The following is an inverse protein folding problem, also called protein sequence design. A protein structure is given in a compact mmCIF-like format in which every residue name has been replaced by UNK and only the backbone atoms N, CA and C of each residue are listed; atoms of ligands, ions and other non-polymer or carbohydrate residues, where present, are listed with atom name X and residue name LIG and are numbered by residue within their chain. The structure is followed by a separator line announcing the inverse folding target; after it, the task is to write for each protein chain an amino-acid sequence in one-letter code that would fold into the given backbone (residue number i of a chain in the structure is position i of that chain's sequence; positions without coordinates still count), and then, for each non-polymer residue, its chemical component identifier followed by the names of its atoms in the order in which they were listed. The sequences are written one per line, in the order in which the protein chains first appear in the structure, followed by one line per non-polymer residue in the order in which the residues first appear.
data_IF_513144034458
#
_entry.id   IF_513144034458
#
_cell.length_a   1.000
_cell.length_b   1.000
_cell.length_c   1.000
_cell.angle_alpha   90.00
_cell.angle_beta   90.00
_cell.angle_gamma   90.00
#
_symmetry.space_group_name_H-M   'P 1'
#
loop_
_entity.id
_entity.type
_entity.pdbx_description
1 polymer ?
#
# COMPACT_ATOMS: atom_id res chain seq x y z
N UNK A 1 1.59 8.41 -13.96
CA UNK A 1 3.06 7.44 -13.31
C UNK A 1 2.23 6.62 -12.01
N UNK A 2 3.11 5.73 -11.10
CA UNK A 2 2.67 4.60 -10.22
C UNK A 2 2.93 5.76 -9.53
N UNK A 3 1.24 5.79 -8.59
CA UNK A 3 2.19 6.75 -7.46
C UNK A 3 2.29 5.68 -6.21
N UNK A 4 2.60 5.06 -6.31
CA UNK A 4 3.38 4.49 -4.56
C UNK A 4 4.88 3.90 -4.99
N UNK A 5 5.30 3.84 -3.78
CA UNK A 5 6.81 3.05 -3.85
C UNK A 5 6.34 2.14 -2.27
N UNK A 6 7.19 0.68 -3.05
CA UNK A 6 7.26 -0.47 -2.19
C UNK A 6 8.70 -0.85 -1.29
N UNK A 7 9.03 -0.89 -0.25
CA UNK A 7 9.68 -1.61 0.28
C UNK A 7 10.09 -2.64 0.67
N UNK A 8 11.18 -3.31 0.23
CA UNK A 8 11.27 -5.10 0.89
C UNK A 8 12.02 -4.48 2.54
N UNK A 9 11.97 -5.59 3.24
CA UNK A 9 12.99 -5.09 4.86
C UNK A 9 12.97 -6.41 5.25
N UNK A 10 14.69 -6.94 5.19
CA UNK A 10 14.51 -8.03 6.21
C UNK A 10 14.90 -7.24 7.81
N UNK A 11 14.57 -7.79 8.72
CA UNK A 11 14.16 -7.19 10.22
C UNK A 11 14.72 -8.72 11.08
N UNK A 12 14.67 -8.64 12.22
CA UNK A 12 14.97 -9.39 12.91
C UNK A 12 15.94 -10.28 13.26
N UNK A 13 16.41 -11.06 14.46
CA UNK A 13 17.66 -12.21 14.38
C UNK A 13 17.11 -13.68 14.74
N UNK A 14 18.05 -14.10 14.50
CA UNK A 14 17.92 -16.01 14.35
C UNK A 14 16.47 -15.75 14.20
N UNK A 15 16.01 -16.90 14.90
CA UNK A 15 14.32 -17.21 14.75
C UNK A 15 13.09 -16.44 14.50
N UNK A 16 13.56 -15.19 14.38
CA UNK A 16 12.53 -14.19 14.76
C UNK A 16 13.08 -13.05 13.29
N UNK A 17 13.39 -13.62 12.53
CA UNK A 17 14.16 -12.94 11.17
C UNK A 17 12.85 -12.53 10.79
N UNK A 18 12.21 -11.42 10.06
CA UNK A 18 10.78 -11.32 9.66
C UNK A 18 11.08 -10.32 7.87
N UNK A 19 10.55 -11.09 6.73
CA UNK A 19 10.62 -10.38 5.64
C UNK A 19 9.09 -9.39 5.50
N UNK A 20 9.48 -8.13 5.22
CA UNK A 20 8.59 -7.14 5.15
C UNK A 20 8.79 -6.92 3.66
N UNK A 21 6.82 -6.55 3.11
CA UNK A 21 6.64 -5.50 2.43
C UNK A 21 6.05 -4.51 2.87
N UNK A 22 6.66 -3.71 2.52
CA UNK A 22 5.89 -2.11 2.74
C UNK A 22 5.50 -1.10 1.52
N UNK A 23 4.13 -0.52 1.25
CA UNK A 23 3.67 0.25 0.21
C UNK A 23 3.38 1.45 0.96
N UNK A 24 4.00 2.69 -0.09
CA UNK A 24 4.05 3.73 0.77
C UNK A 24 2.80 4.75 -0.85
N UNK A 25 1.52 5.06 -0.38
CA UNK A 25 0.99 5.54 -1.27
C UNK A 25 1.56 6.96 -1.64
N UNK A 26 1.54 7.32 -2.63
CA UNK A 26 1.80 8.87 -2.32
C UNK A 26 1.02 9.64 -2.51
N UNK A 27 -0.66 9.65 -2.89
CA UNK A 27 -1.56 10.50 -2.75
C UNK A 27 -1.58 11.33 -1.33
N UNK A 28 -1.58 12.02 -1.53
CA UNK A 28 -1.79 12.98 -0.36
C UNK A 28 -3.32 13.32 -0.05
N UNK A 29 -3.83 12.45 1.22
CA UNK A 29 -5.18 13.16 1.61
C UNK A 29 -4.93 14.43 2.58
N UNK A 30 -6.73 15.63 3.05
CA UNK A 30 -6.49 15.88 3.99
C UNK A 30 -6.69 15.06 5.41
N UNK A 31 -6.76 15.98 6.56
CA UNK A 31 -7.09 15.27 7.93
C UNK A 31 -7.99 15.11 8.42
N UNK A 32 -9.34 15.82 7.46
CA UNK A 32 -10.48 15.88 7.36
C UNK A 32 -11.26 14.77 6.42
N UNK A 33 -10.63 14.42 5.71
CA UNK A 33 -10.72 13.11 4.69
C UNK A 33 -10.77 11.47 5.69
N UNK A 34 -9.96 11.62 6.69
CA UNK A 34 -9.48 10.55 7.25
C UNK A 34 -10.83 9.60 7.90
N UNK A 35 -11.72 9.97 8.18
CA UNK A 35 -13.03 8.97 8.39
C UNK A 35 -13.48 8.36 7.32
N UNK A 36 -13.45 8.72 6.39
CA UNK A 36 -13.63 8.19 4.86
C UNK A 36 -12.40 7.38 4.51
N UNK A 37 -11.46 7.86 4.61
CA UNK A 37 -10.38 6.69 4.52
C UNK A 37 -10.68 5.61 5.02
N UNK A 38 -10.24 5.85 6.85
CA UNK A 38 -10.71 4.70 7.51
C UNK A 38 -11.72 3.99 7.32
N UNK A 39 -13.20 4.35 6.66
CA UNK A 39 -13.61 3.41 6.37
C UNK A 39 -13.55 2.44 4.89
N UNK A 40 -12.78 2.83 3.79
CA UNK A 40 -12.05 2.50 3.01
C UNK A 40 -11.35 1.08 3.49
N UNK A 41 -10.44 1.77 4.27
CA UNK A 41 -9.34 0.88 4.70
C UNK A 41 -10.07 -0.58 5.67
N UNK A 42 -10.66 -0.01 6.45
CA UNK A 42 -11.58 -1.16 7.28
C UNK A 42 -12.20 -2.38 6.00
N UNK A 43 -13.07 -1.83 5.30
CA UNK A 43 -13.66 -2.73 4.44
C UNK A 43 -12.83 -3.74 3.15
N UNK A 44 -11.61 -2.74 3.16
CA UNK A 44 -10.22 -3.44 2.36
C UNK A 44 -10.07 -4.59 3.23
N UNK A 45 -9.42 -3.82 4.33
CA UNK A 45 -9.10 -5.38 5.11
C UNK A 45 -9.97 -6.49 6.03
N UNK A 46 -10.85 -5.98 5.55
CA UNK A 46 -11.40 -7.08 5.75
C UNK A 46 -12.22 -8.09 5.15
N UNK A 47 -12.02 -7.33 4.06
CA UNK A 47 -12.91 -8.21 2.37
C UNK A 47 -11.03 -8.99 1.92
N UNK A 48 -10.02 -8.69 2.06
CA UNK A 48 -8.95 -9.35 1.50
C UNK A 48 -7.78 -9.91 2.47
N UNK A 49 -6.94 -10.36 2.09
CA UNK A 49 -6.04 -10.74 3.05
C UNK A 49 -4.71 -10.07 3.15
N UNK A 50 -4.26 -9.19 2.40
CA UNK A 50 -3.44 -8.19 1.73
C UNK A 50 -3.58 -7.75 1.31
N UNK A 51 -2.81 -6.18 1.21
CA UNK A 51 -1.92 -6.19 1.88
C UNK A 51 -2.97 -5.19 3.58
N UNK A 52 -2.54 -5.87 4.80
CA UNK A 52 -3.06 -4.87 5.75
C UNK A 52 -2.51 -3.37 5.56
N UNK A 53 -3.79 -2.45 5.34
CA UNK A 53 -3.84 -1.27 5.51
C UNK A 53 -4.42 -0.32 6.22
N UNK A 54 -2.99 1.05 6.94
CA UNK A 54 -3.59 2.09 7.88
C UNK A 54 -3.11 3.45 7.56
N UNK A 55 -3.47 4.18 8.38
CA UNK A 55 -3.54 5.45 7.61
C UNK A 55 -2.05 6.35 8.47
N UNK A 56 -1.25 6.95 8.10
CA UNK A 56 0.01 7.69 8.48
C UNK A 56 -0.34 9.28 8.68
N UNK A 57 -0.55 9.79 9.73
CA UNK A 57 -0.81 11.81 9.62
C UNK A 57 0.35 12.36 9.98
N UNK A 58 0.84 13.18 8.90
CA UNK A 58 2.11 13.90 9.42
C UNK A 58 1.77 14.77 9.95
N UNK A 59 2.67 15.32 10.62
CA UNK A 59 2.53 16.76 11.49
C UNK A 59 2.22 17.75 10.48
N UNK A 60 2.31 18.08 9.90
CA UNK A 60 1.59 19.01 8.41
C UNK A 60 -0.01 18.90 8.19
N UNK A 61 -0.77 17.83 8.67
CA UNK A 61 -1.81 17.72 8.52
C UNK A 61 -2.16 16.37 7.38
N UNK A 62 -1.25 16.39 6.58
CA UNK A 62 -1.34 15.34 5.62
C UNK A 62 -1.55 13.73 6.21
N UNK A 63 -2.76 13.46 5.88
CA UNK A 63 -2.96 11.99 5.29
C UNK A 63 -2.38 11.17 4.31
N UNK A 64 -1.55 9.97 4.77
CA UNK A 64 -0.71 9.05 3.65
C UNK A 64 -1.51 7.69 4.16
N UNK A 65 -1.70 6.83 3.46
CA UNK A 65 -1.65 5.52 3.32
C UNK A 65 -0.62 4.67 3.37
N UNK A 66 -0.54 3.40 4.15
CA UNK A 66 0.83 2.25 3.92
C UNK A 66 -0.05 1.36 3.95
N UNK A 67 0.76 0.46 3.08
CA UNK A 67 0.23 -0.62 2.97
C UNK A 67 0.93 -1.93 3.77
N UNK A 68 1.05 -3.21 4.37
CA UNK A 68 2.16 -3.83 4.83
C UNK A 68 1.79 -5.49 4.77
N UNK A 69 2.51 -6.26 4.43
CA UNK A 69 2.26 -7.82 4.47
C UNK A 69 4.06 -8.43 4.90
N UNK A 70 3.61 -9.15 5.56
CA UNK A 70 4.90 -10.05 6.71
C UNK A 70 5.17 -11.27 6.68
N UNK A 71 6.03 -11.92 6.65
CA UNK A 71 6.32 -13.18 6.70
C UNK A 71 7.62 -13.70 7.99
N UNK A 72 7.65 -14.15 9.02
CA UNK A 72 8.25 -14.95 9.30
C UNK A 72 9.21 -15.63 8.30
N UNK A 73 10.66 -15.75 8.75
CA UNK A 73 11.71 -16.19 7.25
C UNK A 73 12.66 -16.95 8.35
N UNK A 74 12.86 -16.85 10.00
CA UNK A 74 13.93 -17.28 10.50
C UNK A 74 13.91 -18.47 10.98
N UNK A 75 12.85 -19.37 10.47
CA UNK A 75 12.78 -21.08 10.70
C UNK A 75 13.41 -21.54 9.40
N UNK A 76 13.75 -21.06 7.99
CA UNK A 76 13.34 -21.15 7.00
C UNK A 76 12.14 -20.87 6.15
N UNK A 77 11.72 -20.43 4.97
CA UNK A 77 10.99 -20.53 3.69
C UNK A 77 11.39 -21.52 2.80
N UNK A 78 10.03 -21.87 1.93
CA UNK A 78 10.77 -22.27 0.78
C UNK A 78 10.93 -21.33 0.08
N UNK A 79 11.99 -21.42 -0.91
CA UNK A 79 12.24 -19.80 -2.24
C UNK A 79 11.13 -20.14 -3.03
N UNK A 80 10.15 -21.25 -3.30
CA UNK A 80 8.61 -20.76 -4.23
C UNK A 80 7.71 -20.16 -3.62
N UNK A 81 7.35 -20.58 -2.43
CA UNK A 81 6.57 -19.61 -1.51
C UNK A 81 6.75 -18.41 -1.10
N UNK A 82 8.06 -17.89 -0.59
CA UNK A 82 8.98 -16.67 -0.86
C UNK A 82 8.06 -15.72 -1.82
N UNK A 83 9.00 -16.29 -3.31
CA UNK A 83 8.51 -15.49 -4.65
C UNK A 83 7.84 -15.41 -4.86
N UNK A 84 6.56 -16.41 -4.59
CA UNK A 84 4.82 -16.79 -4.88
C UNK A 84 4.10 -15.49 -3.82
N UNK A 85 4.65 -15.98 -2.91
CA UNK A 85 3.96 -14.48 -1.24
C UNK A 85 4.59 -12.76 -2.00
N UNK A 86 5.46 -13.04 -2.19
CA UNK A 86 6.02 -11.36 -2.79
C UNK A 86 5.41 -10.71 -3.91
N UNK A 87 5.01 -11.89 -4.89
CA UNK A 87 4.27 -11.39 -6.15
C UNK A 87 2.63 -11.13 -6.07
N UNK A 88 2.71 -12.01 -5.13
CA UNK A 88 0.55 -12.04 -4.58
C UNK A 88 0.92 -10.53 -3.88
N UNK A 89 1.76 -10.02 -2.77
CA UNK A 89 1.86 -8.99 -1.94
C UNK A 89 1.89 -7.79 -2.82
N UNK A 90 2.89 -7.40 -3.77
CA UNK A 90 3.22 -6.84 -4.83
C UNK A 90 1.71 -6.37 -5.99
N UNK A 91 1.34 -7.33 -6.21
CA UNK A 91 0.06 -7.29 -7.25
C UNK A 91 -1.01 -6.85 -6.43
N UNK A 92 -1.36 -7.55 -5.35
CA UNK A 92 -2.37 -6.79 -4.36
C UNK A 92 -2.54 -5.32 -3.57
N UNK A 93 -0.84 -4.94 -3.34
CA UNK A 93 -1.24 -3.52 -3.40
C UNK A 93 -1.06 -2.67 -4.33
N UNK A 94 -1.21 -3.03 -5.96
CA UNK A 94 -1.29 -2.44 -6.80
C UNK A 94 -2.91 -2.30 -7.13
N UNK A 95 -3.71 -3.54 -6.58
CA UNK A 95 -4.60 -3.68 -6.58
C UNK A 95 -5.74 -2.94 -5.79
N UNK A 96 -5.15 -2.58 -4.39
CA UNK A 96 -5.28 -1.65 -3.58
C UNK A 96 -5.45 -0.12 -4.04
N UNK A 97 -4.54 0.02 -4.44
CA UNK A 97 -4.54 1.54 -4.67
C UNK A 97 -5.24 1.25 -6.15
N UNK A 98 -5.74 0.96 -6.75
CA UNK A 98 -6.64 1.36 -7.92
C UNK A 98 -7.98 0.97 -7.52
N UNK A 99 -8.31 -0.09 -6.65
CA UNK A 99 -9.55 -0.15 -6.05
C UNK A 99 -10.01 1.19 -4.83
N UNK A 100 -8.86 1.72 -4.24
CA UNK A 100 -9.40 3.10 -3.22
C UNK A 100 -9.49 4.28 -3.98
N UNK A 101 -9.19 4.09 -5.14
CA UNK A 101 -9.61 5.21 -6.56
C UNK A 101 -10.92 5.43 -6.52
N UNK A 102 -11.21 4.32 -7.15
CA UNK A 102 -12.28 4.00 -7.58
C UNK A 102 -13.51 3.82 -6.59
N UNK A 103 -13.14 3.92 -5.22
CA UNK A 103 -14.11 3.79 -3.84
C UNK A 103 -14.38 5.59 -3.21
N UNK A 104 -13.07 6.32 -3.99
CA UNK A 104 -12.89 7.85 -3.54
C UNK A 104 -13.48 8.70 -4.44
N UNK A 105 -13.92 8.27 -5.81
CA UNK A 105 -14.75 9.02 -6.98
C UNK A 105 -13.62 9.90 -7.47
N UNK A 106 -11.92 9.25 -7.46
CA UNK A 106 -11.16 9.60 -8.02
C UNK A 106 -10.83 9.48 -9.31
N UNK A 107 -11.25 8.93 -9.86
CA UNK A 107 -10.94 8.63 -11.19
C UNK A 107 -10.14 9.60 -12.16
N UNK A 108 -11.41 10.58 -12.23
CA UNK A 108 -11.02 11.81 -12.88
C UNK A 108 -9.48 12.48 -12.96
N UNK A 109 -8.98 12.30 -11.62
CA UNK A 109 -8.07 13.11 -11.51
C UNK A 109 -6.60 12.22 -11.77
N UNK A 110 -6.90 11.03 -12.01
CA UNK A 110 -5.61 10.20 -12.74
C UNK A 110 -5.25 10.17 -14.07
N UNK A 111 -6.84 10.31 -14.57
CA UNK A 111 -6.55 10.64 -16.04
C UNK A 111 -6.25 12.24 -16.74
N UNK A 112 -6.28 13.05 -15.83
CA UNK A 112 -6.15 14.48 -15.87
C UNK A 112 -4.16 14.40 -15.83
N UNK A 113 -3.51 13.18 -14.38
CA UNK A 113 -2.40 13.73 -14.06
C UNK A 113 -1.80 12.98 -15.51
N UNK A 114 -2.25 12.16 -16.31
CA UNK A 114 -1.19 10.99 -16.94
C UNK A 114 -1.66 11.76 -18.65
N UNK A 115 -1.85 12.88 -18.52
CA UNK A 115 -1.89 13.60 -20.16
C UNK A 115 -0.53 14.38 -19.76
N UNK A 116 0.62 14.27 -20.59
CA UNK A 116 1.82 15.05 -20.97
C UNK A 116 1.76 16.46 -20.56
N UNK A 117 2.05 17.42 -20.29
CA UNK A 117 2.61 18.53 -20.06
C UNK A 117 2.87 19.32 -21.08
N UNK A 118 1.85 19.42 -22.11
CA UNK A 118 2.36 20.29 -23.45
C UNK A 118 3.54 21.13 -22.99
N UNK A 119 4.71 21.11 -23.05
CA UNK A 119 5.53 22.36 -23.07
C UNK A 119 5.31 23.65 -24.24
N UNK A 120 4.56 24.72 -23.42
CA UNK A 120 5.08 26.23 -24.06
C UNK A 120 5.91 27.19 -23.68
#
# INVERSE_FOLDING_TARGET
MEQFRTYFMFRGEDDQQIFSVRTFYDRSHQIDDKPQLLESVDDWNRRTLWPKVYTHTHDDGTVRLIGEAQMLIGMGVSLEHFVSSTVSWVRAAIEFDKWLVEQLGLEQEINEADKPEDDE
#
